data_IF_069633196454
#
_entry.id   IF_069633196454
#
_cell.length_a   1.000
_cell.length_b   1.000
_cell.length_c   1.000
_cell.angle_alpha   90.00
_cell.angle_beta   90.00
_cell.angle_gamma   90.00
#
_symmetry.space_group_name_H-M   'P 1'
#
loop_
_entity.id
_entity.type
_entity.pdbx_description
1 polymer ?
#
# COMPACT_ATOMS: atom_id res chain seq x y z
N UNK A 1 -20.35 2.01 6.29
CA UNK A 1 -20.87 2.11 4.95
C UNK A 1 -18.86 2.16 4.43
N UNK A 2 -18.81 1.49 3.60
CA UNK A 2 -17.73 0.72 2.97
C UNK A 2 -17.91 1.99 1.84
N UNK A 3 -16.77 3.07 1.90
CA UNK A 3 -15.86 4.59 1.03
C UNK A 3 -16.36 3.76 -0.47
N UNK A 4 -17.07 4.75 -1.66
CA UNK A 4 -16.61 4.52 -2.62
C UNK A 4 -15.51 4.56 -3.67
N UNK A 5 -14.78 5.18 -2.61
CA UNK A 5 -13.00 4.78 -3.24
C UNK A 5 -12.75 3.46 -2.64
N UNK A 6 -12.93 2.38 -1.73
CA UNK A 6 -13.03 1.55 -1.91
C UNK A 6 -13.35 0.06 -2.48
N UNK A 7 -14.85 0.80 -3.19
CA UNK A 7 -14.95 -0.13 -4.41
C UNK A 7 -14.39 0.11 -5.47
N UNK A 8 -13.77 1.27 -6.08
CA UNK A 8 -12.88 2.35 -6.98
C UNK A 8 -11.55 1.20 -7.23
N UNK A 9 -10.75 0.83 -6.70
CA UNK A 9 -9.65 0.02 -6.70
C UNK A 9 -9.94 -1.49 -7.16
N UNK A 10 -11.11 -2.15 -6.79
CA UNK A 10 -11.69 -3.44 -6.97
C UNK A 10 -12.26 -3.55 -8.20
N UNK A 11 -12.37 -2.37 -9.08
CA UNK A 11 -12.54 -2.91 -10.47
C UNK A 11 -11.71 -3.59 -11.93
N UNK A 12 -11.87 -4.11 -12.93
CA UNK A 12 -10.93 -4.63 -13.65
C UNK A 12 -9.88 -3.23 -13.89
N UNK A 13 -8.62 -3.70 -14.29
CA UNK A 13 -7.70 -2.71 -14.58
C UNK A 13 -8.13 -1.29 -15.66
N UNK A 14 -8.38 -2.33 -16.76
CA UNK A 14 -9.22 -1.30 -17.54
C UNK A 14 -10.03 0.03 -16.99
N UNK A 15 -10.66 0.18 -15.57
CA UNK A 15 -12.03 0.83 -15.58
C UNK A 15 -11.26 0.99 -14.40
N UNK A 16 -10.25 1.26 -13.75
CA UNK A 16 -9.78 1.66 -12.61
C UNK A 16 -9.28 3.02 -12.94
N UNK A 17 -10.13 4.12 -12.30
CA UNK A 17 -9.55 5.54 -12.59
C UNK A 17 -8.46 6.31 -11.58
N UNK A 18 -6.76 5.73 -11.46
CA UNK A 18 -5.77 5.76 -10.59
C UNK A 18 -5.86 7.74 -10.73
N UNK A 19 -5.10 7.60 -9.26
CA UNK A 19 -4.47 9.20 -9.15
C UNK A 19 -3.52 9.70 -10.52
N UNK A 20 -3.23 10.97 -10.43
CA UNK A 20 -2.49 11.29 -11.30
C UNK A 20 -0.85 10.78 -10.70
N UNK A 21 0.14 10.10 -11.87
CA UNK A 21 0.90 10.48 -11.66
C UNK A 21 1.83 11.36 -11.19
N UNK A 22 2.00 11.02 -9.74
CA UNK A 22 3.29 12.50 -9.42
C UNK A 22 4.56 12.48 -10.21
N UNK A 23 4.81 12.07 -11.02
CA UNK A 23 5.46 12.38 -12.74
C UNK A 23 5.69 13.87 -12.77
N UNK A 24 5.13 14.47 -12.53
CA UNK A 24 5.67 16.08 -12.39
C UNK A 24 6.36 16.84 -11.38
N UNK A 25 6.16 16.00 -10.49
CA UNK A 25 7.44 16.21 -8.86
C UNK A 25 8.79 15.65 -9.19
N UNK A 26 8.97 15.27 -10.64
CA UNK A 26 10.24 14.82 -10.75
C UNK A 26 11.10 15.78 -11.10
N UNK A 27 11.07 16.94 -11.64
CA UNK A 27 12.20 18.31 -12.10
C UNK A 27 13.23 18.66 -11.02
N UNK A 28 14.29 17.51 -10.73
CA UNK A 28 15.20 18.01 -10.27
C UNK A 28 15.82 16.85 -8.94
N UNK A 29 15.22 15.62 -9.02
CA UNK A 29 15.83 14.23 -8.42
C UNK A 29 16.33 13.30 -9.35
N UNK A 30 17.68 13.12 -8.74
CA UNK A 30 19.06 11.98 -9.53
C UNK A 30 18.33 10.46 -9.14
N UNK A 31 17.83 9.82 -9.52
CA UNK A 31 18.08 8.42 -9.83
C UNK A 31 18.92 7.69 -10.12
N UNK A 32 20.28 7.61 -10.61
CA UNK A 32 21.47 7.24 -10.72
C UNK A 32 22.02 7.09 -9.22
N UNK A 33 22.35 5.86 -9.56
CA UNK A 33 22.64 5.13 -8.05
C UNK A 33 24.53 5.68 -7.58
N UNK A 34 24.95 6.24 -6.82
CA UNK A 34 26.37 6.43 -6.30
C UNK A 34 27.31 5.63 -5.82
N UNK A 35 28.48 5.36 -6.43
CA UNK A 35 28.91 4.06 -5.95
C UNK A 35 29.25 3.50 -4.76
N UNK A 36 28.57 4.49 -3.10
CA UNK A 36 28.58 3.73 -2.33
C UNK A 36 27.62 3.50 -2.13
N UNK A 37 26.31 3.83 -2.44
CA UNK A 37 24.61 3.15 -2.48
C UNK A 37 24.75 2.11 -3.49
N UNK A 38 25.82 1.42 -4.16
CA UNK A 38 25.79 0.61 -4.75
C UNK A 38 26.81 -0.92 -4.00
N UNK A 39 27.75 -0.08 -3.21
CA UNK A 39 29.04 -0.95 -2.34
C UNK A 39 28.14 -1.62 -0.94
N UNK A 40 26.52 -0.69 -0.52
CA UNK A 40 26.09 -0.87 0.51
C UNK A 40 24.76 -0.46 0.78
N UNK A 41 23.98 -2.17 0.80
CA UNK A 41 22.69 -2.30 1.21
C UNK A 41 22.34 -1.12 1.93
N UNK A 42 22.87 -0.81 3.20
CA UNK A 42 22.21 -0.17 3.95
C UNK A 42 21.92 1.06 3.44
N UNK A 43 23.11 1.76 2.80
CA UNK A 43 22.94 3.41 1.97
C UNK A 43 22.00 3.43 1.00
N UNK A 44 22.18 2.23 0.13
CA UNK A 44 21.26 1.97 -1.04
C UNK A 44 19.72 2.17 -0.38
N UNK A 45 19.10 1.23 0.87
CA UNK A 45 17.83 1.34 0.87
C UNK A 45 17.82 2.59 2.37
N UNK A 46 18.31 3.14 2.38
CA UNK A 46 18.27 4.98 2.86
C UNK A 46 17.81 5.38 1.44
N UNK A 47 18.59 5.43 0.13
CA UNK A 47 18.19 5.88 -0.92
C UNK A 47 16.88 5.85 -1.34
N UNK A 48 16.41 4.36 -1.40
CA UNK A 48 15.33 4.06 -1.80
C UNK A 48 14.21 4.48 -0.74
N UNK A 49 14.37 4.65 0.39
CA UNK A 49 13.61 5.51 1.49
C UNK A 49 13.30 6.58 1.47
N UNK A 50 14.49 7.48 0.34
CA UNK A 50 14.33 8.84 -0.16
C UNK A 50 13.53 9.29 -1.10
N UNK A 51 13.61 8.15 -1.99
CA UNK A 51 13.04 8.63 -3.44
C UNK A 51 11.58 7.61 -3.66
N UNK A 52 11.10 7.36 -2.25
CA UNK A 52 9.43 6.71 -2.27
C UNK A 52 8.49 7.86 -1.87
N UNK A 53 8.54 8.52 -2.82
CA UNK A 53 6.95 9.34 -3.49
C UNK A 53 5.58 8.80 -2.99
N UNK A 54 5.60 7.36 -3.25
CA UNK A 54 4.46 7.20 -3.17
C UNK A 54 4.04 6.42 -1.52
N UNK A 55 4.76 6.81 -0.36
CA UNK A 55 5.29 6.48 0.95
C UNK A 55 4.01 6.80 1.57
N UNK A 56 3.34 6.90 2.22
CA UNK A 56 1.92 7.09 3.09
C UNK A 56 2.60 7.95 4.46
N UNK A 57 1.93 9.17 4.83
CA UNK A 57 2.37 9.79 5.69
C UNK A 57 1.63 9.84 7.07
N UNK A 58 2.25 9.02 8.43
CA UNK A 58 1.40 9.45 9.47
C UNK A 58 0.38 10.58 9.56
N UNK A 59 -0.37 10.69 10.43
CA UNK A 59 -1.45 11.99 10.47
C UNK A 59 -1.75 13.09 9.30
N UNK A 60 -1.29 12.45 8.03
CA UNK A 60 -1.83 13.12 6.76
C UNK A 60 -2.56 11.92 5.90
N UNK A 61 -1.78 10.86 5.52
CA UNK A 61 -3.10 9.71 4.83
C UNK A 61 -3.56 8.77 5.73
N UNK A 62 -2.87 8.46 6.75
CA UNK A 62 -3.96 8.06 7.73
C UNK A 62 -3.52 8.06 8.96
N UNK A 63 -4.31 7.33 10.22
CA UNK A 63 -3.87 7.46 11.39
C UNK A 63 -4.05 6.12 12.06
N UNK A 64 -3.08 5.76 13.17
CA UNK A 64 -3.11 4.67 13.93
C UNK A 64 -3.46 4.22 14.97
N UNK A 65 -3.75 3.77 15.79
CA UNK A 65 -4.23 3.19 16.91
C UNK A 65 -3.33 2.29 17.35
N UNK A 66 -1.97 2.68 18.72
CA UNK A 66 -1.31 1.49 18.72
C UNK A 66 -1.99 1.05 19.79
N UNK A 67 -2.86 0.91 20.74
CA UNK A 67 -3.26 1.25 22.06
C UNK A 67 -2.39 0.98 23.08
N UNK A 68 -2.40 0.00 24.27
CA UNK A 68 -1.78 0.51 25.20
C UNK A 68 -0.27 -0.61 25.54
N UNK A 69 0.00 -1.67 24.57
CA UNK A 69 0.74 -2.97 24.35
C UNK A 69 0.37 -3.78 25.16
N UNK A 70 0.83 -4.84 24.82
CA UNK A 70 0.44 -6.08 25.38
C UNK A 70 1.92 -6.41 26.56
N UNK A 71 1.35 -6.66 27.38
CA UNK A 71 2.64 -6.94 28.08
C UNK A 71 2.52 -8.73 28.89
N UNK A 72 3.44 -9.68 28.96
CA UNK A 72 3.62 -11.09 28.83
C UNK A 72 2.10 -11.09 29.60
N UNK A 73 1.65 -10.81 31.31
CA UNK A 73 1.06 -10.70 32.06
C UNK A 73 -0.30 -10.69 31.71
N UNK A 74 -0.54 -9.56 30.95
CA UNK A 74 -1.74 -9.10 30.55
C UNK A 74 -2.90 -10.50 29.48
N UNK A 75 -3.68 -10.80 30.44
CA UNK A 75 -4.76 -11.89 29.73
C UNK A 75 -6.65 -10.48 29.21
N UNK A 76 -6.20 -11.33 28.07
CA UNK A 76 -7.06 -10.38 27.08
C UNK A 76 -6.42 -9.59 25.84
N UNK A 77 -7.55 -9.07 25.20
CA UNK A 77 -7.38 -8.08 24.63
C UNK A 77 -6.98 -6.41 24.89
N UNK A 78 -6.01 -5.95 24.36
CA UNK A 78 -5.32 -4.63 25.01
C UNK A 78 -5.63 -3.76 24.16
N UNK A 79 -5.90 -4.05 22.59
CA UNK A 79 -5.86 -3.23 21.61
C UNK A 79 -7.34 -3.34 20.71
N UNK A 80 -8.61 -3.23 21.74
CA UNK A 80 -9.89 -3.68 20.97
C UNK A 80 -10.10 -2.83 19.99
N UNK A 81 -9.73 -1.60 19.35
CA UNK A 81 -9.93 -0.67 18.26
C UNK A 81 -9.03 -1.36 17.23
N UNK A 82 -9.64 -0.99 16.10
CA UNK A 82 -8.51 -1.02 14.56
C UNK A 82 -7.35 -0.66 15.10
N UNK A 83 -6.20 -1.17 14.66
CA UNK A 83 -4.96 -0.54 14.27
C UNK A 83 -4.99 1.20 13.49
N UNK A 84 -5.89 0.65 12.22
CA UNK A 84 -5.72 1.84 11.62
C UNK A 84 -7.44 2.68 12.03
N UNK A 85 -7.50 3.64 12.80
CA UNK A 85 -8.53 4.25 13.06
C UNK A 85 -8.74 5.14 11.69
N UNK A 86 -7.99 6.12 11.54
CA UNK A 86 -7.85 6.36 9.58
C UNK A 86 -7.68 5.79 8.50
N UNK A 87 -7.34 6.05 7.14
CA UNK A 87 -7.23 5.78 6.09
C UNK A 87 -7.53 6.68 4.84
N UNK A 88 -7.28 7.46 4.79
CA UNK A 88 -7.36 8.65 3.23
C UNK A 88 -7.96 8.03 2.32
N UNK A 89 -9.34 8.53 1.63
CA UNK A 89 -9.96 7.43 0.75
C UNK A 89 -8.99 7.50 -0.44
N UNK A 90 -8.64 8.79 -0.95
CA UNK A 90 -8.04 8.22 -2.08
C UNK A 90 -6.07 7.69 -2.25
N UNK A 91 -6.22 7.18 -1.03
CA UNK A 91 -4.45 6.64 -0.71
C UNK A 91 -4.69 5.44 -1.52
N UNK A 92 -6.03 4.58 -1.89
CA UNK A 92 -5.72 3.26 -2.25
C UNK A 92 -6.02 3.25 -3.60
N UNK A 93 -6.43 4.29 -4.20
CA UNK A 93 -6.72 4.64 -5.33
C UNK A 93 -5.41 4.91 -6.11
N UNK A 94 -4.19 5.42 -5.30
CA UNK A 94 -2.58 5.46 -6.20
C UNK A 94 -2.90 4.23 -6.78
N UNK A 95 -1.75 4.27 -8.19
CA UNK A 95 -1.92 3.64 -9.23
C UNK A 95 -0.77 2.06 -8.33
N UNK A 96 0.33 2.92 -7.56
CA UNK A 96 1.22 1.72 -6.87
C UNK A 96 -0.39 0.86 -5.96
N UNK A 97 -0.60 1.22 -4.70
CA UNK A 97 -1.62 0.46 -3.99
C UNK A 97 -2.98 -0.10 -4.50
N UNK A 98 -3.62 0.53 -5.18
CA UNK A 98 -4.40 -0.46 -6.12
C UNK A 98 -4.23 -1.29 -6.59
N UNK A 99 -3.48 -1.33 -7.82
CA UNK A 99 -2.67 -2.40 -8.02
C UNK A 99 -2.15 -3.76 -7.29
N UNK A 100 -1.67 -2.80 -6.23
CA UNK A 100 -0.85 -3.98 -4.93
C UNK A 100 -2.36 -4.67 -4.54
N UNK A 101 -3.54 -3.84 -4.02
CA UNK A 101 -4.39 -4.40 -3.46
C UNK A 101 -5.29 -5.20 -4.42
N UNK A 102 -5.50 -5.14 -5.74
CA UNK A 102 -5.89 -5.86 -6.35
C UNK A 102 -5.34 -7.44 -6.62
N UNK A 103 -3.95 -7.65 -6.46
CA UNK A 103 -3.16 -8.83 -5.79
C UNK A 103 -3.67 -9.43 -5.43
N UNK A 104 -3.82 -8.55 -4.00
CA UNK A 104 -3.77 -9.90 -2.63
C UNK A 104 -5.24 -9.91 -2.35
N UNK A 105 -6.18 -9.04 -3.18
CA UNK A 105 -7.47 -9.70 -3.26
C UNK A 105 -8.11 -11.23 -3.55
N UNK A 106 -6.89 -11.32 -4.90
CA UNK A 106 -6.71 -12.96 -5.38
C UNK A 106 -6.75 -13.86 -4.11
N UNK A 107 -6.06 -13.49 -3.07
CA UNK A 107 -5.55 -14.59 -2.14
C UNK A 107 -6.59 -14.61 -1.00
N UNK A 108 -8.17 -13.74 -0.80
CA UNK A 108 -8.99 -13.64 0.03
C UNK A 108 -9.68 -15.33 -0.53
N UNK A 109 -9.74 -16.26 0.67
CA UNK A 109 -10.54 -17.95 0.49
C UNK A 109 -12.12 -17.33 0.10
N UNK A 110 -12.37 -16.36 0.58
CA UNK A 110 -14.16 -16.36 0.45
C UNK A 110 -14.42 -15.24 -0.94
N UNK A 111 -13.51 -15.08 -1.87
CA UNK A 111 -13.33 -14.92 -3.08
C UNK A 111 -13.87 -16.08 -4.20
N UNK A 112 -15.46 -16.03 -4.56
CA UNK A 112 -15.41 -17.58 -5.29
C UNK A 112 -14.89 -18.16 -6.38
N UNK A 113 -13.58 -17.50 -6.85
CA UNK A 113 -12.73 -17.46 -8.04
C UNK A 113 -11.92 -18.98 -7.73
N UNK A 114 -11.86 -19.80 -8.30
CA UNK A 114 -10.97 -20.94 -8.26
C UNK A 114 -9.13 -20.59 -8.91
N UNK A 115 -8.42 -20.65 -7.94
CA UNK A 115 -7.13 -20.21 -7.72
C UNK A 115 -6.61 -20.13 -9.06
N UNK A 116 -6.85 -21.10 -10.32
CA UNK A 116 -6.31 -21.50 -11.46
C UNK A 116 -6.83 -20.02 -12.17
N UNK A 117 -8.14 -19.79 -11.82
CA UNK A 117 -8.50 -18.47 -12.74
C UNK A 117 -7.92 -17.19 -12.41
N UNK A 118 -7.98 -17.12 -11.18
CA UNK A 118 -7.16 -15.94 -10.45
C UNK A 118 -6.08 -15.94 -11.11
N UNK A 119 -5.01 -16.90 -11.28
CA UNK A 119 -3.43 -16.77 -11.62
C UNK A 119 -3.39 -16.60 -12.97
N UNK A 120 -4.42 -17.09 -13.85
CA UNK A 120 -4.61 -16.70 -15.62
C UNK A 120 -5.02 -15.03 -15.62
N UNK A 121 -5.73 -14.38 -14.76
CA UNK A 121 -6.10 -13.18 -14.57
C UNK A 121 -4.87 -12.42 -14.04
N UNK A 122 -4.29 -12.98 -12.95
CA UNK A 122 -3.03 -12.14 -12.69
C UNK A 122 -1.94 -12.04 -13.63
N UNK A 123 -1.96 -13.23 -14.23
CA UNK A 123 -0.36 -12.85 -15.51
C UNK A 123 -0.81 -12.11 -16.66
N UNK A 124 -2.03 -11.85 -17.10
CA UNK A 124 -2.92 -11.09 -17.91
C UNK A 124 -2.93 -10.08 -17.91
N UNK A 125 -2.42 -9.09 -17.00
CA UNK A 125 -2.80 -7.62 -16.21
C UNK A 125 -1.34 -7.26 -16.38
#
# INVERSE_FOLDING_TARGET
>A
MQSEAWNGYRKPPSEQKYSEDVGHIHQGLNFEPTREELDSLSKACSRLWELDMNRIVPGKDYIIDCGEGKKVYQKGDMASESLFSWLGDDVLRKPTYSRFCALLDNYNPHQDKHEEIAFVEEIAR
#
